data_IF_253770325020
#
_entry.id   IF_253770325020
#
_cell.length_a   1.000
_cell.length_b   1.000
_cell.length_c   1.000
_cell.angle_alpha   90.00
_cell.angle_beta   90.00
_cell.angle_gamma   90.00
#
_symmetry.space_group_name_H-M   'P 1'
#
loop_
_entity.id
_entity.type
_entity.pdbx_description
1 polymer ?
#
# COMPACT_ATOMS: atom_id res chain seq x y z
N UNK A 1 -21.87 -5.08 -12.67
CA UNK A 1 -20.65 -4.54 -12.46
C UNK A 1 -20.79 -3.63 -12.61
N UNK A 2 -20.62 -2.75 -11.74
CA UNK A 2 -19.44 -1.39 -11.74
C UNK A 2 -18.37 -1.21 -12.50
N UNK A 3 -18.25 -0.63 -13.20
CA UNK A 3 -16.49 -0.15 -14.02
C UNK A 3 -15.48 0.13 -13.07
N UNK A 4 -14.42 -0.51 -13.04
CA UNK A 4 -13.31 0.04 -12.47
C UNK A 4 -13.09 1.61 -12.30
N UNK A 5 -12.09 2.01 -11.11
CA UNK A 5 -11.87 3.52 -11.13
C UNK A 5 -10.74 3.19 -11.93
N UNK A 6 -10.49 4.29 -13.12
CA UNK A 6 -8.67 4.32 -13.80
C UNK A 6 -8.05 5.16 -12.96
N UNK A 7 -6.72 4.21 -13.17
CA UNK A 7 -5.75 4.86 -12.39
C UNK A 7 -4.14 5.21 -13.62
N UNK A 8 -3.99 6.08 -13.90
CA UNK A 8 -3.82 6.01 -15.55
C UNK A 8 -2.33 7.11 -14.84
N UNK A 9 -2.32 7.94 -14.06
CA UNK A 9 -1.00 8.69 -13.79
C UNK A 9 -0.38 8.80 -12.60
N UNK A 10 0.53 9.55 -12.22
CA UNK A 10 0.67 9.57 -10.68
C UNK A 10 -0.23 10.77 -9.77
N UNK A 11 -0.89 11.25 -10.93
CA UNK A 11 -2.06 12.41 -10.11
C UNK A 11 -3.23 11.42 -9.37
N UNK A 12 -3.70 10.39 -10.62
CA UNK A 12 -4.92 9.38 -10.15
C UNK A 12 -4.18 8.79 -9.58
N UNK A 13 -3.26 8.07 -8.70
CA UNK A 13 -3.04 7.74 -7.95
C UNK A 13 -2.87 8.53 -6.30
N UNK A 14 -2.50 9.30 -6.17
CA UNK A 14 -2.59 10.31 -5.61
C UNK A 14 -3.91 10.90 -5.10
N UNK A 15 -4.68 10.83 -5.91
CA UNK A 15 -6.08 11.01 -5.69
C UNK A 15 -6.68 9.50 -5.23
N UNK A 16 -6.40 8.26 -5.51
CA UNK A 16 -6.93 7.12 -4.96
C UNK A 16 -6.25 7.59 -3.16
N UNK A 17 -4.73 7.39 -3.22
CA UNK A 17 -4.18 7.97 -1.70
C UNK A 17 -5.23 8.69 -0.73
N UNK A 18 -5.54 9.78 -1.59
CA UNK A 18 -5.79 10.97 -0.38
C UNK A 18 -7.74 10.29 -0.01
N UNK A 19 -8.12 9.73 -1.52
CA UNK A 19 -9.42 9.45 -1.01
C UNK A 19 -9.62 8.09 0.30
N UNK A 20 -8.94 7.15 -0.04
CA UNK A 20 -8.15 5.92 1.15
C UNK A 20 -8.21 6.80 2.82
N UNK A 21 -7.25 7.37 2.41
CA UNK A 21 -6.77 8.15 4.13
C UNK A 21 -7.51 8.89 4.21
N UNK A 22 -8.69 9.94 3.92
CA UNK A 22 -9.67 10.56 4.48
C UNK A 22 -10.94 9.82 4.97
N UNK A 23 -11.25 8.63 4.41
CA UNK A 23 -11.85 7.58 4.35
C UNK A 23 -12.12 6.94 6.32
N UNK A 24 -11.98 7.96 7.31
CA UNK A 24 -11.90 7.19 8.10
C UNK A 24 -13.18 6.40 9.09
N UNK A 25 -14.26 6.08 8.44
CA UNK A 25 -15.39 5.25 8.23
C UNK A 25 -15.25 4.25 7.89
N UNK A 26 -14.52 4.17 6.95
CA UNK A 26 -13.85 2.70 5.96
C UNK A 26 -15.37 2.52 4.84
N UNK A 27 -16.11 3.46 4.83
CA UNK A 27 -17.28 3.34 4.24
C UNK A 27 -17.47 3.47 2.73
N UNK A 28 -16.54 3.85 2.30
CA UNK A 28 -16.25 5.01 0.65
C UNK A 28 -15.91 3.56 -0.28
N UNK A 29 -14.75 2.53 0.39
CA UNK A 29 -13.99 1.66 0.17
C UNK A 29 -14.18 0.22 0.01
N UNK A 30 -15.02 -0.34 -0.36
CA UNK A 30 -15.45 -1.86 0.01
C UNK A 30 -14.73 -2.63 -1.51
N UNK A 31 -14.73 -4.23 -0.61
CA UNK A 31 -14.08 -5.10 -1.29
C UNK A 31 -14.53 -5.51 -2.63
N UNK A 32 -15.58 -4.49 -3.35
CA UNK A 32 -16.14 -4.71 -4.27
C UNK A 32 -15.73 -3.63 -5.04
N UNK A 33 -15.25 -2.68 -4.74
CA UNK A 33 -14.27 -1.21 -5.52
C UNK A 33 -13.40 -1.66 -5.92
N UNK A 34 -13.45 -1.36 -7.84
CA UNK A 34 -12.44 -1.74 -8.30
C UNK A 34 -11.75 -0.78 -8.45
N UNK A 35 -10.05 -1.05 -8.64
CA UNK A 35 -9.13 0.19 -9.38
C UNK A 35 -8.68 -0.18 -10.31
N UNK A 36 -7.37 -0.35 -11.32
CA UNK A 36 -7.07 -0.86 -12.67
C UNK A 36 -6.25 0.49 -13.03
N UNK A 37 -5.18 -0.05 -12.77
CA UNK A 37 -3.91 0.98 -13.38
C UNK A 37 -3.85 0.49 -15.04
N UNK A 38 -3.34 1.31 -15.61
CA UNK A 38 -3.73 1.20 -17.35
C UNK A 38 -2.08 1.35 -17.90
N UNK A 39 -1.91 1.75 -17.90
CA UNK A 39 -0.43 2.11 -17.76
C UNK A 39 0.91 1.71 -16.69
N UNK A 40 2.43 1.78 -16.86
CA UNK A 40 3.40 2.24 -15.76
C UNK A 40 3.41 3.39 -15.50
N UNK A 41 3.73 4.03 -14.13
CA UNK A 41 3.59 4.92 -13.37
C UNK A 41 5.37 5.28 -12.74
N UNK A 42 6.10 6.36 -13.84
CA UNK A 42 7.10 6.65 -12.92
C UNK A 42 6.44 7.76 -11.73
N UNK A 43 7.32 7.46 -10.58
CA UNK A 43 7.43 8.34 -9.26
C UNK A 43 8.76 9.04 -8.97
N UNK A 44 9.87 8.86 -9.89
CA UNK A 44 11.05 9.31 -10.06
C UNK A 44 11.06 11.03 -10.21
N UNK A 45 10.29 11.11 -11.40
CA UNK A 45 9.58 12.39 -11.78
C UNK A 45 8.73 13.38 -10.83
N UNK A 46 7.74 12.86 -10.18
CA UNK A 46 6.95 13.02 -9.21
C UNK A 46 7.95 13.48 -7.85
N UNK A 47 8.67 12.83 -7.57
CA UNK A 47 9.78 13.05 -6.19
C UNK A 47 9.92 14.75 -6.36
N UNK A 48 9.42 15.38 -7.09
CA UNK A 48 10.02 16.89 -7.10
C UNK A 48 8.92 17.67 -6.24
N UNK A 49 7.70 16.59 -6.78
CA UNK A 49 6.21 17.46 -5.67
C UNK A 49 5.97 16.60 -4.45
N UNK A 50 6.39 16.08 -4.48
CA UNK A 50 6.60 15.16 -2.62
C UNK A 50 7.40 16.03 -2.23
N UNK A 51 6.77 16.19 -0.38
CA UNK A 51 7.74 15.88 0.81
C UNK A 51 9.12 15.12 0.44
N UNK A 52 10.04 15.81 -0.35
CA UNK A 52 11.54 15.61 -0.17
C UNK A 52 12.11 14.79 0.89
N UNK A 53 11.71 15.26 2.28
CA UNK A 53 12.10 14.13 3.24
C UNK A 53 11.44 12.87 3.92
N UNK A 54 10.16 12.94 3.42
CA UNK A 54 9.36 12.05 3.38
C UNK A 54 8.75 10.69 2.65
N UNK A 55 8.98 11.55 1.00
CA UNK A 55 8.23 10.55 0.07
C UNK A 55 6.80 10.30 0.40
N UNK A 56 6.59 9.30 -0.20
CA UNK A 56 5.20 9.06 -0.43
C UNK A 56 4.70 8.35 0.69
N UNK A 57 3.70 8.90 1.18
CA UNK A 57 2.57 8.72 2.15
C UNK A 57 1.84 7.32 1.53
N UNK A 58 1.49 6.35 2.10
CA UNK A 58 1.52 5.09 2.00
C UNK A 58 -0.55 5.05 1.38
N UNK A 59 -0.87 4.48 0.61
CA UNK A 59 -2.32 4.19 0.09
C UNK A 59 -2.75 3.25 1.18
N UNK A 60 -3.87 4.01 2.43
CA UNK A 60 -4.10 3.03 3.65
C UNK A 60 -2.91 3.05 4.90
N UNK A 61 -2.59 4.62 4.97
CA UNK A 61 -1.46 4.81 5.51
C UNK A 61 -1.54 4.53 7.24
N UNK A 62 -3.12 4.46 7.93
CA UNK A 62 -3.54 4.11 9.00
C UNK A 62 -4.34 2.71 9.49
N UNK A 63 -4.46 1.96 10.33
CA UNK A 63 -4.94 0.88 10.86
C UNK A 63 -7.12 1.22 10.75
N UNK A 64 -7.15 2.44 11.31
CA UNK A 64 -8.21 2.83 10.62
C UNK A 64 -8.81 3.09 9.49
N UNK A 65 -7.76 3.53 8.60
CA UNK A 65 -8.17 3.62 7.26
C UNK A 65 -7.64 3.00 5.91
N UNK A 66 -7.73 1.29 6.29
CA UNK A 66 -6.58 0.57 5.36
C UNK A 66 -7.64 0.58 4.32
N UNK A 67 -6.59 0.47 3.13
CA UNK A 67 -7.09 0.23 1.79
C UNK A 67 -7.76 -1.10 1.49
N UNK A 68 -9.14 -1.41 1.40
CA UNK A 68 -10.38 -2.15 1.17
C UNK A 68 -10.52 -2.55 0.07
N UNK A 69 -9.95 -2.22 -1.57
CA UNK A 69 -10.84 -2.37 -2.56
C UNK A 69 -9.95 -3.82 -3.41
N UNK A 70 -10.44 -4.17 -4.41
CA UNK A 70 -9.50 -4.47 -5.34
C UNK A 70 -8.51 -3.25 -6.49
N UNK A 71 -7.02 -3.63 -5.86
CA UNK A 71 -6.19 -3.04 -7.22
C UNK A 71 -5.52 -4.29 -7.78
N UNK A 72 -6.11 -3.26 -9.85
CA UNK A 72 -5.37 -4.67 -10.74
C UNK A 72 -3.97 -3.12 -11.40
N UNK A 73 -3.03 -3.54 -10.71
CA UNK A 73 -1.83 -3.12 -11.11
C UNK A 73 -1.04 -3.47 -12.54
N UNK A 74 0.21 -2.54 -12.53
CA UNK A 74 0.66 -2.36 -13.53
C UNK A 74 2.32 -1.59 -12.86
N UNK A 75 3.39 -1.98 -13.39
CA UNK A 75 4.65 -1.17 -13.25
C UNK A 75 4.24 -0.04 -12.41
N UNK A 76 4.61 0.05 -11.23
CA UNK A 76 5.30 1.56 -10.75
C UNK A 76 6.46 1.39 -10.23
N UNK A 77 7.63 2.92 -10.91
CA UNK A 77 8.78 2.88 -10.78
C UNK A 77 9.30 4.26 -9.83
N UNK A 78 10.17 3.88 -9.18
CA UNK A 78 11.54 4.79 -8.45
C UNK A 78 10.23 5.49 -7.21
N UNK A 79 9.74 4.84 -6.57
CA UNK A 79 8.72 4.60 -5.66
C UNK A 79 10.19 5.24 -4.57
N UNK A 80 9.72 6.12 -3.60
CA UNK A 80 10.68 6.64 -2.86
C UNK A 80 9.85 6.78 -1.22
N UNK A 81 10.55 6.41 -0.34
CA UNK A 81 9.81 6.65 1.07
C UNK A 81 10.92 6.91 2.42
N UNK A 82 10.70 7.54 2.93
CA UNK A 82 11.98 7.69 4.29
C UNK A 82 10.96 8.25 5.54
N UNK A 83 10.67 7.55 5.71
CA UNK A 83 9.91 7.29 7.19
C UNK A 83 10.23 6.39 8.17
N UNK A 84 11.24 6.76 8.54
CA UNK A 84 11.74 5.21 10.21
C UNK A 84 11.70 5.31 11.24
N UNK A 85 10.35 6.92 11.43
CA UNK A 85 9.35 6.17 12.72
C UNK A 85 8.28 5.84 12.50
N UNK A 86 8.20 5.05 11.52
CA UNK A 86 6.68 5.29 11.07
C UNK A 86 6.16 3.88 10.74
N UNK A 87 5.42 2.84 11.34
CA UNK A 87 4.99 1.91 10.82
C UNK A 87 3.75 1.55 9.21
N UNK A 88 3.55 0.03 8.46
CA UNK A 88 2.56 0.03 7.87
C UNK A 88 3.29 0.86 6.50
N UNK A 89 4.33 1.14 6.11
CA UNK A 89 5.21 1.43 4.93
C UNK A 89 5.37 0.33 4.03
N UNK A 90 4.84 1.00 2.63
CA UNK A 90 4.90 0.51 1.43
C UNK A 90 4.06 1.50 0.09
N UNK A 91 4.05 0.88 -1.32
CA UNK A 91 2.89 1.52 -1.73
C UNK A 91 1.68 1.95 -1.17
N UNK A 92 0.88 0.83 -0.64
CA UNK A 92 0.29 0.68 0.29
C UNK A 92 0.59 0.25 1.81
N UNK A 93 0.15 1.06 2.53
CA UNK A 93 0.63 0.74 4.04
C UNK A 93 -0.29 -0.18 4.66
N UNK A 94 -1.29 -0.31 5.02
CA UNK A 94 -2.17 -1.12 5.46
C UNK A 94 -3.54 -1.80 4.58
N UNK A 95 -3.74 -2.54 4.47
CA UNK A 95 -4.68 -3.66 3.64
C UNK A 95 -5.46 -4.61 4.59
N UNK A 96 -6.54 -4.42 4.36
CA UNK A 96 -7.81 -5.08 5.05
C UNK A 96 -8.98 -5.51 3.83
N UNK A 97 -9.07 -6.98 3.96
CA UNK A 97 -10.30 -7.25 2.83
C UNK A 97 -9.85 -7.16 1.86
N UNK A 98 -8.76 -6.39 1.15
CA UNK A 98 -8.31 -5.61 -0.38
C UNK A 98 -7.36 -6.60 -0.79
N UNK A 99 -7.51 -6.81 -2.12
CA UNK A 99 -7.03 -7.43 -2.94
C UNK A 99 -5.85 -6.48 -3.94
N UNK A 100 -4.92 -6.70 -4.10
CA UNK A 100 -3.42 -6.11 -5.14
C UNK A 100 -3.36 -7.37 -6.02
N UNK A 101 -3.20 -6.92 -7.15
CA UNK A 101 -3.45 -8.35 -8.35
C UNK A 101 -2.11 -7.37 -9.29
N UNK A 102 -1.47 -8.42 -10.27
CA UNK A 102 -0.40 -7.88 -11.50
C UNK A 102 0.49 -6.37 -10.93
N UNK A 103 1.02 -6.01 -9.86
CA UNK A 103 1.54 -5.08 -9.52
C UNK A 103 3.20 -5.12 -9.28
N UNK A 104 3.76 -4.65 -9.96
CA UNK A 104 5.44 -5.07 -9.78
C UNK A 104 5.74 -3.32 -9.45
N UNK A 105 6.55 -3.22 -8.43
CA UNK A 105 7.27 -2.37 -8.02
C UNK A 105 8.29 -2.25 -8.18
N UNK A 106 9.86 -0.89 -8.77
CA UNK A 106 10.77 -1.56 -9.58
C UNK A 106 11.50 -0.08 -9.18
N UNK A 107 13.13 -0.34 -9.16
CA UNK A 107 13.76 1.23 -8.76
C UNK A 107 13.30 1.91 -7.40
N UNK A 108 13.26 1.40 -6.28
CA UNK A 108 12.99 2.14 -5.25
C UNK A 108 13.66 1.83 -3.63
N UNK A 109 13.25 2.98 -3.00
CA UNK A 109 13.82 3.03 -2.02
C UNK A 109 12.99 3.35 -0.69
N UNK A 110 13.35 2.43 0.37
CA UNK A 110 11.84 2.34 0.90
C UNK A 110 12.43 2.40 2.15
N UNK A 111 12.43 3.28 3.14
CA UNK A 111 12.65 3.17 4.57
C UNK A 111 11.67 3.39 5.53
N UNK A 112 11.28 2.44 6.56
CA UNK A 112 10.16 2.46 7.57
C UNK A 112 10.91 2.02 9.03
N UNK A 113 10.32 1.90 10.14
CA UNK A 113 10.62 1.40 11.61
C UNK A 113 10.03 -0.22 11.33
N UNK A 114 8.40 -0.39 11.48
CA UNK A 114 8.03 -1.86 11.59
C UNK A 114 6.94 -1.79 10.31
N UNK A 115 6.85 -3.32 9.97
CA UNK A 115 5.69 -3.75 8.80
C UNK A 115 6.06 -2.88 7.70
N UNK A 116 7.41 -3.38 7.09
CA UNK A 116 7.91 -2.31 5.65
C UNK A 116 8.19 -3.18 4.45
N UNK A 117 7.07 -2.87 3.52
CA UNK A 117 7.18 -4.33 2.16
C UNK A 117 7.26 -2.77 1.08
N UNK A 118 8.19 -3.10 -0.42
CA UNK A 118 7.53 -2.45 -0.99
C UNK A 118 6.61 -2.09 -2.06
N UNK A 119 5.28 -3.48 -1.72
CA UNK A 119 4.24 -3.09 -2.01
C UNK A 119 2.90 -2.74 -1.24
N UNK A 120 3.24 -3.41 -0.19
CA UNK A 120 2.46 -3.97 1.12
C UNK A 120 3.00 -3.89 2.51
N UNK A 121 3.04 -2.89 3.57
CA UNK A 121 3.48 -2.88 4.81
C UNK A 121 3.26 -3.89 5.80
N UNK A 122 1.33 -3.98 5.73
CA UNK A 122 0.90 -5.12 6.27
C UNK A 122 -0.35 -5.24 5.70
N UNK A 123 -0.61 -6.61 5.81
CA UNK A 123 -2.39 -7.02 5.87
C UNK A 123 -2.46 -7.20 6.89
N UNK A 124 -3.73 -6.80 6.95
CA UNK A 124 -4.48 -6.80 8.46
C UNK A 124 -5.72 -7.63 8.44
N UNK A 125 -5.82 -8.61 9.81
CA UNK A 125 -7.41 -8.95 10.30
C UNK A 125 -8.10 -8.51 11.32
N UNK A 126 -9.17 -8.55 11.39
CA UNK A 126 -9.88 -8.24 12.46
C UNK A 126 -10.94 -9.63 12.88
N UNK A 127 -10.75 -9.51 14.37
CA UNK A 127 -10.63 -11.26 14.91
C UNK A 127 -12.17 -11.57 14.86
N UNK A 128 -13.00 -10.65 14.28
CA UNK A 128 -14.41 -10.98 14.73
C UNK A 128 -15.44 -11.58 13.10
N UNK A 129 -14.47 -11.62 12.34
CA UNK A 129 -15.56 -12.56 10.67
C UNK A 129 -14.85 -14.03 10.42
N UNK A 130 -14.33 -14.56 11.71
CA UNK A 130 -13.84 -16.36 11.58
C UNK A 130 -13.20 -16.61 10.38
N UNK A 131 -11.99 -15.42 9.86
CA UNK A 131 -11.16 -15.17 8.74
C UNK A 131 -11.44 -15.64 7.80
N UNK A 132 -12.97 -15.17 7.68
CA UNK A 132 -13.85 -15.91 5.91
C UNK A 132 -13.29 -14.32 4.79
N UNK A 133 -12.65 -13.56 5.26
CA UNK A 133 -12.28 -12.73 4.26
C UNK A 133 -10.99 -11.83 4.56
N UNK A 134 -10.14 -12.65 3.27
CA UNK A 134 -8.52 -12.40 3.42
C UNK A 134 -8.30 -11.12 2.14
N UNK A 135 -7.66 -10.36 3.02
CA UNK A 135 -6.78 -9.98 2.24
C UNK A 135 -5.81 -10.72 1.41
N UNK A 136 -5.19 -10.13 0.14
CA UNK A 136 -4.61 -11.10 -1.09
C UNK A 136 -3.84 -10.13 -1.98
N UNK A 137 -2.58 -11.25 -2.08
CA UNK A 137 -1.62 -10.15 -3.22
C UNK A 137 -1.65 -11.69 -4.35
N UNK A 138 -1.34 -10.98 -5.63
CA UNK A 138 -1.69 -12.02 -6.89
C UNK A 138 -0.80 -11.12 -8.09
N UNK A 139 0.34 -12.18 -8.77
CA UNK A 139 1.34 -12.08 -9.66
C UNK A 139 1.54 -10.98 -8.91
N UNK A 140 2.39 -10.03 -8.12
CA UNK A 140 3.04 -9.10 -8.13
C UNK A 140 4.59 -9.48 -7.89
N UNK A 141 5.37 -8.61 -8.16
CA UNK A 141 6.70 -8.54 -7.97
C UNK A 141 7.49 -7.43 -7.65
N UNK A 142 8.44 -7.32 -6.76
CA UNK A 142 9.30 -6.05 -6.65
C UNK A 142 10.78 -6.42 -7.84
N UNK A 143 11.53 -5.21 -8.27
CA UNK A 143 12.80 -5.75 -8.77
C UNK A 143 13.73 -4.29 -8.53
N UNK A 144 15.46 -4.37 -8.24
CA UNK A 144 15.88 -3.50 -7.98
C UNK A 144 15.55 -2.60 -6.95
N UNK A 145 15.08 -2.63 -5.93
CA UNK A 145 14.43 -1.73 -4.55
C UNK A 145 14.98 -2.41 -3.54
N UNK A 146 15.28 -1.24 -2.63
CA UNK A 146 15.41 -1.23 -1.12
C UNK A 146 14.85 -1.48 0.09
N UNK A 147 14.77 -2.15 0.50
CA UNK A 147 13.89 -2.23 1.95
C UNK A 147 14.44 -2.16 2.97
N UNK A 148 13.99 -0.64 3.68
CA UNK A 148 15.16 -0.83 5.30
C UNK A 148 14.15 -0.73 6.41
N UNK A 149 14.08 -1.28 7.47
CA UNK A 149 13.75 -1.28 8.57
C UNK A 149 14.20 -0.73 9.93
N UNK A 150 14.16 0.11 10.71
CA UNK A 150 14.84 0.47 11.58
C UNK A 150 15.64 -0.68 12.70
N UNK A 151 16.69 -0.76 13.43
CA UNK A 151 17.26 -1.56 14.21
C UNK A 151 16.18 -2.24 15.35
N UNK A 152 16.06 -3.58 15.17
CA UNK A 152 15.07 -4.27 16.37
C UNK A 152 14.00 -4.08 15.70
N UNK A 153 13.22 -3.55 14.44
CA UNK A 153 11.93 -4.14 14.28
C UNK A 153 12.03 -5.87 13.34
N UNK A 154 10.43 -5.70 13.70
CA UNK A 154 10.11 -7.30 13.53
C UNK A 154 9.11 -6.72 12.02
N UNK A 155 9.71 -7.52 10.83
CA UNK A 155 8.55 -7.73 9.81
C UNK A 155 9.14 -6.32 8.65
N UNK A 156 10.29 -6.73 8.48
CA UNK A 156 10.72 -5.92 6.78
C UNK A 156 10.75 -6.94 6.02
N UNK A 157 10.17 -6.93 5.15
CA UNK A 157 9.98 -8.11 3.79
C UNK A 157 10.02 -7.15 2.29
N UNK A 158 10.98 -7.70 1.68
CA UNK A 158 11.28 -7.35 -0.09
C UNK A 158 9.75 -7.19 -0.85
N UNK A 159 8.53 -7.88 -0.65
CA UNK A 159 7.09 -7.15 -1.20
C UNK A 159 6.31 -7.08 -0.23
N UNK A 160 6.27 -7.73 1.13
CA UNK A 160 5.24 -7.15 2.44
C UNK A 160 6.08 -7.38 3.62
N UNK A 161 5.30 -6.44 4.54
CA UNK A 161 6.78 -6.73 5.36
C UNK A 161 5.96 -6.83 7.46
N UNK A 162 4.26 -7.25 6.87
CA UNK A 162 3.90 -7.89 7.55
C UNK A 162 2.67 -8.88 7.57
N UNK A 163 2.46 -9.73 7.82
CA UNK A 163 1.24 -10.80 7.55
C UNK A 163 0.38 -10.94 8.87
N UNK A 164 -1.16 -10.83 8.97
CA UNK A 164 -1.84 -11.29 10.15
C UNK A 164 -1.76 -10.30 11.02
N UNK A 165 -1.57 -9.24 11.12
CA UNK A 165 -1.06 -8.38 12.05
C UNK A 165 -3.02 -8.05 13.07
N UNK A 166 -3.06 -8.61 13.94
CA UNK A 166 -4.43 -8.69 14.65
C UNK A 166 -4.40 -6.69 15.02
N UNK A 167 -5.59 -6.41 14.93
CA UNK A 167 -5.85 -4.59 15.46
C UNK A 167 -6.99 -5.11 16.50
N UNK A 168 -6.12 -5.42 18.19
CA UNK A 168 -6.79 -5.58 19.06
C UNK A 168 -7.45 -4.05 19.10
N UNK A 169 -8.67 -3.79 18.57
CA UNK A 169 -9.74 -2.80 19.40
C UNK A 169 -9.89 -3.30 20.75
N UNK A 170 -9.14 -2.48 22.01
CA UNK A 170 -9.35 -2.60 23.25
C UNK A 170 -10.99 -1.44 23.46
#
# INVERSE_FOLDING_TARGET
KESPYIISSYESLIRLKDYVNADATNSKITPETYFRQEQPIDMFQASCQCDMQYGWNPIGADTNTPFRGVYMGNEITGLYINRPSSAGIGLFGYVYKGTISGLTVANSDITGNFAVGSIVGAFISAGDDGGRTMSSMIGCGVKNSSVKGSDGSTGSGGIVGGLDMYTSTL
#
